data_IF_757441485436
#
_entry.id   IF_757441485436
#
_cell.length_a   1.000
_cell.length_b   1.000
_cell.length_c   1.000
_cell.angle_alpha   90.00
_cell.angle_beta   90.00
_cell.angle_gamma   90.00
#
_symmetry.space_group_name_H-M   'P 1'
#
loop_
_entity.id
_entity.type
_entity.pdbx_description
1 polymer ?
#
# COMPACT_ATOMS: atom_id res chain seq x y z
N UNK A 1 -18.66 -11.98 4.04
CA UNK A 1 -17.67 -12.34 3.21
C UNK A 1 -16.77 -11.56 2.97
N UNK A 2 -15.61 -11.56 3.92
CA UNK A 2 -14.51 -11.00 4.20
C UNK A 2 -13.62 -11.28 2.89
N UNK A 3 -13.30 -10.13 2.10
CA UNK A 3 -12.76 -10.67 0.32
C UNK A 3 -11.08 -10.70 1.23
N UNK A 4 -10.47 -12.01 1.15
CA UNK A 4 -9.31 -12.13 1.08
C UNK A 4 -7.93 -12.01 -0.40
N UNK A 5 -7.78 -10.87 0.10
CA UNK A 5 -6.78 -9.85 -0.67
C UNK A 5 -5.43 -10.72 -0.60
N UNK A 6 -5.25 -11.81 0.16
CA UNK A 6 -3.71 -12.36 -0.13
C UNK A 6 -3.37 -13.20 -1.44
N UNK A 7 -4.16 -13.91 -2.25
CA UNK A 7 -4.27 -14.27 -3.20
C UNK A 7 -3.96 -13.12 -4.75
N UNK A 8 -4.39 -11.44 -4.65
CA UNK A 8 -4.30 -10.67 -5.73
C UNK A 8 -3.32 -10.73 -6.20
N UNK A 9 -3.50 -10.08 -7.39
CA UNK A 9 -2.21 -9.18 -7.70
C UNK A 9 -2.35 -7.83 -7.88
N UNK A 10 -1.62 -7.17 -7.69
CA UNK A 10 -1.51 -5.46 -7.62
C UNK A 10 -2.23 -4.98 -9.11
N UNK A 11 -2.46 -6.18 -9.79
CA UNK A 11 -3.69 -5.66 -11.52
C UNK A 11 -5.39 -6.07 -10.66
N UNK A 12 -4.97 -7.03 -10.17
CA UNK A 12 -6.55 -7.90 -9.91
C UNK A 12 -7.03 -7.40 -8.70
N UNK A 13 -6.07 -6.98 -7.66
CA UNK A 13 -6.58 -5.66 -6.45
C UNK A 13 -7.29 -4.33 -7.08
N UNK A 14 -6.58 -3.58 -8.21
CA UNK A 14 -7.26 -2.16 -8.69
C UNK A 14 -8.58 -2.63 -9.32
N UNK A 15 -8.20 -3.82 -10.35
CA UNK A 15 -9.67 -3.89 -10.92
C UNK A 15 -10.70 -4.57 -9.89
N UNK A 16 -10.71 -4.78 -8.72
CA UNK A 16 -11.36 -4.87 -7.56
C UNK A 16 -12.02 -3.81 -7.55
N UNK A 17 -11.21 -2.95 -6.75
CA UNK A 17 -11.58 -1.19 -6.58
C UNK A 17 -12.50 -0.80 -7.23
N UNK A 18 -11.89 -0.53 -8.53
CA UNK A 18 -12.62 0.05 -10.05
C UNK A 18 -13.99 -0.20 -9.96
N UNK A 19 -14.50 -2.34 -9.84
CA UNK A 19 -15.72 -2.23 -9.82
C UNK A 19 -16.39 -1.99 -8.57
N UNK A 20 -15.91 -1.73 -7.03
CA UNK A 20 -16.66 -1.47 -6.24
C UNK A 20 -16.80 0.16 -6.56
N UNK A 21 -16.48 1.09 -7.11
CA UNK A 21 -16.65 2.25 -7.48
C UNK A 21 -17.94 2.41 -8.09
N UNK A 22 -17.82 1.35 -9.29
CA UNK A 22 -18.72 1.82 -10.48
C UNK A 22 -20.17 1.24 -9.73
N UNK A 23 -19.68 0.26 -9.01
CA UNK A 23 -21.19 -0.43 -8.20
C UNK A 23 -21.88 0.83 -7.72
N UNK A 24 -20.76 1.47 -6.23
CA UNK A 24 -21.58 2.42 -5.98
C UNK A 24 -21.90 3.86 -6.73
N UNK A 25 -21.40 3.81 -8.01
CA UNK A 25 -21.90 4.66 -8.82
C UNK A 25 -23.09 4.83 -9.55
N UNK A 26 -23.54 3.19 -9.45
CA UNK A 26 -24.84 2.76 -9.82
C UNK A 26 -25.87 3.24 -8.94
N UNK A 27 -25.31 2.36 -7.76
CA UNK A 27 -26.41 2.72 -6.52
C UNK A 27 -26.66 4.35 -6.72
N UNK A 28 -26.27 5.08 -6.39
CA UNK A 28 -26.48 6.37 -6.22
C UNK A 28 -27.46 6.78 -7.54
N UNK A 29 -26.75 6.52 -8.73
CA UNK A 29 -27.82 6.71 -9.71
C UNK A 29 -29.67 5.78 -9.59
N UNK A 30 -29.40 5.50 -8.53
CA UNK A 30 -30.84 4.79 -8.41
C UNK A 30 -31.38 5.35 -6.84
N UNK A 31 -31.09 6.38 -6.46
CA UNK A 31 -31.36 6.63 -4.95
C UNK A 31 -32.48 7.45 -5.41
N UNK A 32 -33.31 7.48 -4.07
CA UNK A 32 -34.70 8.81 -4.13
C UNK A 32 -35.08 9.37 -3.78
N UNK A 33 -34.20 9.58 -3.04
CA UNK A 33 -34.03 10.69 -1.59
C UNK A 33 -32.76 11.48 -1.74
N UNK A 34 -32.83 12.70 -1.12
CA UNK A 34 -31.67 13.93 -1.53
C UNK A 34 -30.36 13.50 -0.26
N UNK A 35 -31.00 12.85 0.68
CA UNK A 35 -30.21 12.64 1.77
C UNK A 35 -29.52 11.06 0.99
N UNK A 36 -30.32 10.32 0.85
CA UNK A 36 -29.48 8.75 0.46
C UNK A 36 -28.39 9.06 -1.25
N UNK A 37 -28.71 9.82 -1.50
CA UNK A 37 -27.81 10.79 -2.49
C UNK A 37 -26.69 11.15 -2.14
N UNK A 38 -26.89 12.17 -1.39
CA UNK A 38 -25.76 12.73 -0.46
C UNK A 38 -25.00 11.88 0.41
N UNK A 39 -25.11 10.88 1.27
CA UNK A 39 -24.75 9.43 1.73
C UNK A 39 -23.98 9.06 0.97
N UNK A 40 -24.61 8.56 -0.27
CA UNK A 40 -24.14 7.66 -1.64
C UNK A 40 -22.92 8.58 -1.85
N UNK A 41 -23.23 10.13 -2.47
CA UNK A 41 -21.97 10.83 -2.79
C UNK A 41 -20.63 10.94 -1.75
N UNK A 42 -20.95 10.71 -0.51
CA UNK A 42 -19.77 10.58 0.47
C UNK A 42 -18.83 9.06 0.28
N UNK A 43 -20.04 8.22 0.38
CA UNK A 43 -19.04 7.13 0.28
C UNK A 43 -18.48 7.02 -1.17
N UNK A 44 -18.79 7.42 -2.11
CA UNK A 44 -18.44 7.31 -3.58
C UNK A 44 -17.09 7.95 -3.65
N UNK A 45 -16.87 9.04 -3.52
CA UNK A 45 -15.52 9.92 -2.63
C UNK A 45 -14.46 9.41 -2.08
N UNK A 46 -15.35 8.41 -1.02
CA UNK A 46 -14.53 7.37 0.00
C UNK A 46 -13.65 5.96 -0.88
N UNK A 47 -14.42 5.62 -2.09
CA UNK A 47 -13.77 4.06 -3.01
C UNK A 47 -13.45 5.15 -3.67
N UNK A 48 -13.61 6.49 -4.66
CA UNK A 48 -12.62 7.15 -5.56
C UNK A 48 -11.40 7.00 -5.06
N UNK A 49 -11.07 7.98 -3.53
CA UNK A 49 -9.93 7.99 -3.69
C UNK A 49 -8.78 6.47 -3.00
N UNK A 50 -9.64 5.19 -2.64
CA UNK A 50 -9.11 3.79 -2.74
C UNK A 50 -8.59 3.61 -4.18
N UNK A 51 -9.87 4.13 -5.04
CA UNK A 51 -9.17 3.56 -6.36
C UNK A 51 -8.09 4.49 -7.02
N UNK A 52 -7.50 5.68 -6.70
CA UNK A 52 -6.47 6.41 -6.86
C UNK A 52 -5.25 6.10 -6.13
N UNK A 53 -5.68 5.62 -4.70
CA UNK A 53 -4.30 4.98 -4.25
C UNK A 53 -3.91 3.61 -4.97
N UNK A 54 -5.04 2.64 -5.03
CA UNK A 54 -4.56 1.25 -5.59
C UNK A 54 -4.22 1.85 -7.32
N UNK A 55 -4.31 2.69 -8.39
CA UNK A 55 -3.86 2.85 -9.43
C UNK A 55 -2.40 3.48 -8.97
N UNK A 56 -2.12 4.39 -7.86
CA UNK A 56 -0.85 4.85 -7.39
C UNK A 56 0.00 3.26 -7.59
N UNK A 57 -0.30 2.24 -6.98
CA UNK A 57 0.37 0.90 -6.68
C UNK A 57 1.14 0.36 -8.28
N UNK A 58 0.23 0.94 -9.39
CA UNK A 58 0.71 0.67 -10.70
C UNK A 58 1.58 1.64 -11.23
N UNK A 59 1.82 2.76 -11.01
CA UNK A 59 2.55 3.81 -11.52
C UNK A 59 3.98 3.13 -10.90
N UNK A 60 5.09 3.24 -11.93
CA UNK A 60 6.56 3.09 -11.72
C UNK A 60 6.63 4.48 -11.17
N UNK A 61 7.13 4.67 -9.77
CA UNK A 61 8.01 5.96 -9.53
C UNK A 61 9.30 5.78 -9.00
N UNK A 62 9.93 6.98 -10.34
CA UNK A 62 11.32 6.98 -9.87
C UNK A 62 11.27 7.97 -9.22
N UNK A 63 12.83 8.03 -8.54
CA UNK A 63 13.09 8.52 -7.05
C UNK A 63 13.48 7.96 -6.21
N UNK A 64 14.95 6.78 -6.55
CA UNK A 64 15.19 5.95 -5.28
C UNK A 64 16.54 6.69 -5.61
N UNK A 65 16.88 7.24 -3.95
CA UNK A 65 18.25 7.73 -3.49
C UNK A 65 19.35 6.64 -3.35
N UNK A 66 19.62 5.67 -4.12
CA UNK A 66 20.39 4.52 -3.71
C UNK A 66 21.91 5.29 -3.03
N UNK A 67 22.09 5.71 -1.48
CA UNK A 67 23.01 6.30 -0.79
C UNK A 67 24.28 5.28 -0.74
N UNK A 68 24.97 4.21 -1.14
CA UNK A 68 25.59 3.50 -1.33
C UNK A 68 26.46 3.59 -0.45
N UNK A 69 27.16 3.38 1.37
CA UNK A 69 27.75 3.26 1.86
C UNK A 69 28.43 1.79 2.31
N UNK A 70 30.01 1.60 2.05
CA UNK A 70 30.46 0.47 2.74
C UNK A 70 31.02 -0.62 0.97
N UNK A 71 31.91 -0.19 0.60
CA UNK A 71 32.70 -0.70 -0.03
C UNK A 71 33.16 -2.29 0.24
N UNK A 72 33.76 -2.41 1.26
CA UNK A 72 34.26 -3.88 1.81
C UNK A 72 33.09 -4.67 2.59
N UNK A 73 31.44 -4.42 2.74
CA UNK A 73 30.97 -5.05 3.61
C UNK A 73 29.67 -5.80 2.33
N UNK A 74 29.57 -7.25 2.61
CA UNK A 74 28.79 -8.05 1.71
C UNK A 74 27.02 -7.43 1.83
N UNK A 75 27.01 -6.00 2.41
CA UNK A 75 25.76 -5.37 2.33
C UNK A 75 25.73 -4.45 2.01
N UNK A 76 24.65 -3.61 1.15
CA UNK A 76 24.38 -2.76 0.84
C UNK A 76 22.87 -1.78 1.64
N UNK A 77 23.66 -0.72 2.35
CA UNK A 77 22.53 -0.20 2.65
C UNK A 77 21.93 1.21 1.55
N UNK A 78 20.41 1.00 1.94
CA UNK A 78 19.93 1.84 1.26
C UNK A 78 18.74 2.81 1.92
N UNK A 79 18.33 3.93 1.35
CA UNK A 79 17.72 5.37 2.46
C UNK A 79 16.62 5.27 1.20
N UNK A 80 15.20 4.52 1.59
CA UNK A 80 13.83 4.45 1.09
C UNK A 80 12.85 5.01 1.59
N UNK A 81 12.25 5.98 1.20
CA UNK A 81 10.60 6.01 1.79
C UNK A 81 10.75 6.80 3.36
N UNK A 82 12.03 6.53 3.68
CA UNK A 82 12.04 6.52 5.36
C UNK A 82 12.35 5.29 6.26
N UNK A 83 12.76 4.32 5.11
CA UNK A 83 13.49 2.91 5.27
C UNK A 83 14.83 3.45 5.71
N UNK A 84 15.60 2.35 6.37
CA UNK A 84 16.93 2.51 5.94
C UNK A 84 17.26 0.78 5.92
N UNK A 85 17.18 0.47 4.81
CA UNK A 85 17.22 -1.28 4.44
C UNK A 85 18.77 -1.50 4.81
N UNK A 86 18.97 -2.88 4.79
CA UNK A 86 20.28 -3.60 4.79
C UNK A 86 19.79 -4.52 4.15
N UNK A 87 20.36 -4.39 2.68
CA UNK A 87 20.71 -5.92 1.87
C UNK A 87 21.65 -6.49 1.17
N UNK A 88 21.52 -7.80 1.96
CA UNK A 88 22.89 -8.88 1.02
C UNK A 88 23.07 -8.75 -0.36
N UNK A 89 24.27 -8.32 -0.36
CA UNK A 89 25.08 -7.90 -2.08
C UNK A 89 25.16 -10.08 -3.09
N UNK A 90 25.26 -10.45 -1.37
CA UNK A 90 25.24 -11.96 -1.84
C UNK A 90 24.27 -12.70 -2.71
N UNK A 91 22.60 -12.41 -1.94
CA UNK A 91 21.40 -12.86 -2.29
C UNK A 91 20.78 -12.23 -2.75
N UNK A 92 20.63 -10.25 -2.92
CA UNK A 92 20.03 -9.72 -3.47
C UNK A 92 18.39 -9.54 -2.19
N UNK A 93 18.78 -9.76 -1.35
CA UNK A 93 17.97 -10.07 0.03
C UNK A 93 17.58 -8.96 1.32
N UNK A 94 16.88 -8.04 1.54
CA UNK A 94 16.88 -7.52 3.11
C UNK A 94 16.84 -8.08 3.94
N UNK A 95 18.30 -7.98 4.81
CA UNK A 95 18.49 -8.64 6.19
C UNK A 95 17.69 -7.81 7.27
N UNK A 96 17.69 -6.60 7.27
CA UNK A 96 16.52 -5.75 8.04
C UNK A 96 16.85 -4.61 7.71
N UNK A 97 15.63 -3.86 8.75
CA UNK A 97 15.04 -2.41 7.98
C UNK A 97 14.81 -1.57 9.53
N UNK A 98 14.75 -0.32 9.46
CA UNK A 98 14.94 0.67 10.62
C UNK A 98 13.35 0.75 11.06
N UNK A 99 12.22 0.46 9.95
CA UNK A 99 10.84 0.85 10.60
C UNK A 99 10.50 -0.95 11.34
N UNK A 100 10.74 -0.90 12.39
CA UNK A 100 10.26 -2.48 13.55
C UNK A 100 8.93 -2.91 13.07
N UNK A 101 8.04 -2.13 12.71
CA UNK A 101 6.53 -2.00 12.33
C UNK A 101 6.21 -3.18 11.01
N UNK A 102 7.06 -2.66 10.25
CA UNK A 102 7.50 -3.23 8.98
C UNK A 102 8.16 -4.32 8.83
N UNK A 103 8.10 -5.42 8.66
CA UNK A 103 9.12 -6.46 8.69
C UNK A 103 9.26 -6.53 7.10
N UNK A 104 10.47 -6.51 6.68
CA UNK A 104 10.84 -6.78 5.35
C UNK A 104 11.91 -7.42 4.91
N UNK A 105 12.26 -8.10 6.10
CA UNK A 105 13.31 -9.56 5.78
C UNK A 105 12.83 -10.04 5.17
N UNK A 106 14.02 -10.64 4.55
CA UNK A 106 13.98 -12.04 3.04
C UNK A 106 13.54 -11.60 2.31
N UNK A 107 12.79 -10.30 2.15
CA UNK A 107 12.29 -9.62 0.47
C UNK A 107 13.49 -9.80 -0.06
N UNK A 108 13.32 -9.60 -1.35
CA UNK A 108 13.89 -9.38 -2.76
C UNK A 108 13.99 -7.71 -2.38
N UNK A 109 15.01 -7.13 -3.09
CA UNK A 109 15.66 -5.42 -2.93
C UNK A 109 14.22 -4.98 -3.65
N UNK A 110 14.36 -5.50 -4.72
CA UNK A 110 13.89 -4.37 -5.80
C UNK A 110 12.29 -4.43 -4.79
N UNK A 111 11.74 -5.29 -4.52
CA UNK A 111 9.99 -5.65 -3.55
C UNK A 111 9.86 -5.03 -2.55
N UNK A 112 11.32 -4.38 -1.81
CA UNK A 112 11.59 -4.04 -0.69
C UNK A 112 11.29 -2.61 -0.91
N UNK A 113 11.88 -1.99 -1.77
CA UNK A 113 12.19 -1.02 -1.72
C UNK A 113 10.82 -0.39 -2.80
N UNK A 114 9.98 -1.36 -3.64
CA UNK A 114 8.15 -0.77 -4.32
C UNK A 114 7.62 -0.84 -2.97
N UNK A 115 7.85 -1.41 -1.95
CA UNK A 115 6.68 -0.95 -0.18
C UNK A 115 7.10 -0.19 0.39
N UNK A 116 8.94 0.28 0.56
CA UNK A 116 9.34 1.55 0.62
C UNK A 116 8.46 3.10 0.15
N UNK A 117 8.41 2.73 -1.79
CA UNK A 117 7.79 3.82 -2.06
C UNK A 117 6.13 3.95 -2.04
N UNK A 118 5.48 2.90 -1.65
CA UNK A 118 4.23 3.03 -1.48
C UNK A 118 4.21 3.66 -0.26
N UNK A 119 4.81 3.25 1.28
CA UNK A 119 4.23 3.61 2.54
C UNK A 119 4.34 5.16 2.37
N UNK A 120 5.80 5.46 1.89
CA UNK A 120 6.20 7.05 2.36
C UNK A 120 4.71 7.89 1.31
N UNK A 121 3.73 7.34 0.52
CA UNK A 121 3.28 8.01 -0.52
C UNK A 121 1.63 7.73 0.71
N UNK A 122 1.90 6.63 0.91
CA UNK A 122 0.05 6.05 1.82
C UNK A 122 -0.45 7.21 2.66
N UNK A 123 -1.05 7.93 2.89
CA UNK A 123 -1.66 8.60 3.79
C UNK A 123 -3.54 8.19 4.10
N UNK A 124 -3.51 6.79 3.79
CA UNK A 124 -4.96 5.71 3.17
C UNK A 124 -4.45 4.71 3.80
N UNK A 125 -5.56 3.60 4.25
CA UNK A 125 -5.69 2.83 4.27
C UNK A 125 -5.85 1.93 2.91
N UNK A 126 -5.48 0.79 2.70
CA UNK A 126 -5.38 0.13 1.06
C UNK A 126 -6.42 -0.54 1.25
N UNK A 127 -6.82 -1.05 2.66
CA UNK A 127 -7.93 -1.61 2.55
C UNK A 127 -9.77 -0.78 3.00
N UNK A 128 -9.67 0.41 3.61
CA UNK A 128 -10.84 0.61 4.27
C UNK A 128 -10.88 2.33 3.82
N UNK A 129 -9.87 2.73 3.01
CA UNK A 129 -9.47 3.95 2.08
C UNK A 129 -9.80 4.94 3.07
N UNK A 130 -9.75 4.85 4.47
CA UNK A 130 -9.40 6.11 5.24
C UNK A 130 -8.02 6.73 5.75
N UNK A 131 -8.15 7.99 5.99
CA UNK A 131 -6.64 8.75 6.52
C UNK A 131 -6.39 7.88 7.67
N UNK A 132 -5.30 7.39 7.86
CA UNK A 132 -4.50 7.40 9.18
C UNK A 132 -4.30 8.95 9.82
N UNK A 133 -5.19 8.61 11.42
CA UNK A 133 -5.54 9.85 12.00
C UNK A 133 -4.12 10.08 13.00
N UNK A 134 -3.68 11.27 12.76
CA UNK A 134 -3.12 11.49 13.96
C UNK A 134 -1.24 10.99 13.87
N UNK A 135 -1.36 10.03 14.99
CA UNK A 135 0.04 9.33 15.93
C UNK A 135 0.06 7.72 15.17
N UNK A 136 -1.30 7.61 14.42
CA UNK A 136 -1.21 6.30 13.29
C UNK A 136 0.12 5.92 12.54
N UNK A 137 0.59 5.41 12.98
CA UNK A 137 1.73 5.05 12.05
C UNK A 137 1.32 4.33 11.22
N UNK A 138 1.41 3.38 9.83
CA UNK A 138 0.72 2.70 9.35
C UNK A 138 1.16 1.09 9.70
N UNK A 139 0.54 0.57 10.26
CA UNK A 139 1.22 -0.37 11.59
C UNK A 139 0.80 -1.75 10.96
N UNK A 140 0.31 -2.41 10.08
CA UNK A 140 0.53 -3.63 9.09
C UNK A 140 0.43 -3.75 8.03
N UNK A 141 1.38 -4.99 7.28
CA UNK A 141 1.62 -4.89 5.80
C UNK A 141 1.09 -6.37 5.63
N UNK A 142 -0.37 -5.79 4.65
CA UNK A 142 -0.82 -7.61 4.12
C UNK A 142 -0.28 -7.87 2.98
N UNK A 143 0.44 -9.16 2.86
CA UNK A 143 1.28 -9.43 1.85
C UNK A 143 0.20 -10.04 0.64
N UNK A 144 -0.41 -9.27 -0.10
CA UNK A 144 -0.36 -10.16 -1.44
C UNK A 144 1.07 -10.32 -2.36
N UNK A 145 -0.03 -11.66 -3.44
CA UNK A 145 0.59 -11.99 -4.57
C UNK A 145 1.79 -11.77 -4.66
N UNK A 146 1.97 -10.44 -5.31
CA UNK A 146 3.06 -9.39 -5.93
C UNK A 146 3.02 -8.12 -5.51
N UNK A 147 2.26 -7.44 -4.27
CA UNK A 147 2.67 -6.35 -4.12
C UNK A 147 1.94 -6.77 -2.42
N UNK A 148 2.47 -5.28 -1.63
CA UNK A 148 1.67 -5.49 -0.19
C UNK A 148 0.87 -4.09 -0.39
N UNK A 149 -0.27 -4.24 0.47
CA UNK A 149 -0.83 -3.69 1.16
C UNK A 149 -0.45 -3.24 2.89
N UNK A 150 -0.57 -1.74 3.23
CA UNK A 150 -0.20 -0.58 3.92
C UNK A 150 -2.31 -0.70 4.38
N UNK A 151 -2.14 -1.21 5.73
CA UNK A 151 -3.62 -1.68 6.45
C UNK A 151 -4.13 -0.52 8.12
N UNK A 152 -4.94 -0.17 8.40
CA UNK A 152 -4.98 0.07 9.80
C UNK A 152 -4.71 -1.48 10.13
N UNK A 153 -4.73 -1.54 11.67
CA UNK A 153 -4.85 -2.60 12.82
C UNK A 153 -5.94 -3.48 13.00
N UNK A 154 -6.83 -2.30 12.91
CA UNK A 154 -8.36 -2.94 13.00
C UNK A 154 -9.13 -3.22 11.56
N UNK A 155 -8.27 -3.07 10.27
CA UNK A 155 -8.40 -3.89 9.06
C UNK A 155 -7.98 -5.18 8.98
N UNK A 156 -7.09 -5.51 10.10
CA UNK A 156 -6.47 -7.14 10.12
C UNK A 156 -7.99 -8.00 10.41
N UNK A 157 -8.45 -7.36 11.38
CA UNK A 157 -10.02 -8.53 12.01
C UNK A 157 -10.64 -8.72 10.83
#
# INVERSE_FOLDING_TARGET
MEVDYSELTAREFVKSKALDLKNALVEIKRSRSRDEMNQGMKELNKKYRGFLNSTRLMKKNENVTVKGLYANEMVEEIECGGFVLLVSKKTGKVLTNSRKQVNLVNMTKEGAIEICKVYEKMKDCGVCNAFYRGIEEPVEMKQCKNFILVKHRQCEM
#
